data_IF_130502636916
#
_entry.id   IF_130502636916
#
_cell.length_a   1.000
_cell.length_b   1.000
_cell.length_c   1.000
_cell.angle_alpha   90.00
_cell.angle_beta   90.00
_cell.angle_gamma   90.00
#
_symmetry.space_group_name_H-M   'P 1'
#
loop_
_entity.id
_entity.type
_entity.pdbx_description
1 polymer ?
#
# COMPACT_ATOMS: atom_id res chain seq x y z
N UNK A 1 4.08 -41.27 -21.71
CA UNK A 1 4.03 -40.96 -20.61
C UNK A 1 4.67 -40.18 -19.98
N UNK A 2 4.36 -39.40 -18.83
CA UNK A 2 4.70 -38.15 -18.62
C UNK A 2 6.00 -38.38 -17.66
N UNK A 3 7.37 -38.15 -18.48
CA UNK A 3 8.62 -37.81 -17.40
C UNK A 3 8.09 -37.39 -15.50
N UNK A 4 7.96 -38.15 -14.84
CA UNK A 4 8.36 -37.52 -13.62
C UNK A 4 9.14 -36.34 -13.61
N UNK A 5 9.03 -35.58 -13.18
CA UNK A 5 10.47 -34.38 -12.59
C UNK A 5 10.55 -34.56 -11.47
N UNK A 6 11.95 -35.12 -11.52
CA UNK A 6 12.68 -35.69 -10.19
C UNK A 6 13.29 -34.53 -9.33
N UNK A 7 12.99 -33.23 -9.51
CA UNK A 7 12.71 -31.69 -9.16
C UNK A 7 11.52 -31.08 -8.65
N UNK A 8 12.04 -30.56 -7.71
CA UNK A 8 10.79 -29.65 -7.06
C UNK A 8 11.00 -27.93 -7.21
N UNK A 9 10.14 -27.39 -7.49
CA UNK A 9 10.19 -25.69 -7.64
C UNK A 9 8.84 -25.28 -6.56
N UNK A 10 9.28 -25.41 -4.75
CA UNK A 10 8.13 -24.61 -4.46
C UNK A 10 7.86 -23.13 -4.37
N UNK A 11 6.71 -22.79 -4.54
CA UNK A 11 6.77 -21.23 -4.26
C UNK A 11 6.00 -21.19 -2.76
N UNK A 12 6.14 -20.12 -2.00
CA UNK A 12 5.64 -19.74 -1.03
C UNK A 12 5.02 -18.98 -1.11
N UNK A 13 3.88 -18.59 -0.52
CA UNK A 13 2.63 -17.72 -0.94
C UNK A 13 2.63 -17.07 0.77
N UNK A 14 1.95 -15.91 0.84
CA UNK A 14 1.64 -15.19 2.20
C UNK A 14 2.20 -14.05 2.31
N UNK A 15 1.72 -13.57 3.54
CA UNK A 15 1.87 -11.66 3.57
C UNK A 15 2.92 -12.17 4.53
N UNK A 16 4.08 -10.29 5.07
CA UNK A 16 5.05 -10.37 5.86
C UNK A 16 4.34 -10.72 7.29
N UNK A 17 5.47 -11.20 7.64
CA UNK A 17 4.71 -11.85 9.24
C UNK A 17 4.68 -13.60 9.33
N UNK A 18 4.04 -14.10 7.85
CA UNK A 18 3.67 -15.27 8.06
C UNK A 18 4.13 -16.49 8.42
N UNK A 19 5.56 -16.25 8.41
CA UNK A 19 7.06 -17.44 8.48
C UNK A 19 6.91 -18.02 7.37
N UNK A 20 6.89 -17.70 6.32
CA UNK A 20 7.49 -17.89 4.59
C UNK A 20 8.98 -18.19 5.27
N UNK A 21 9.77 -17.53 5.53
CA UNK A 21 11.25 -17.59 5.62
C UNK A 21 11.66 -18.32 6.48
N UNK A 22 10.97 -18.89 7.67
CA UNK A 22 10.95 -19.84 8.75
C UNK A 22 11.45 -21.16 7.74
N UNK A 23 9.79 -21.34 7.21
CA UNK A 23 9.36 -22.51 5.75
C UNK A 23 10.57 -22.85 4.83
N UNK A 24 11.35 -21.74 4.30
CA UNK A 24 12.30 -21.59 2.99
C UNK A 24 13.65 -22.26 3.79
N UNK A 25 13.95 -22.22 5.20
CA UNK A 25 15.06 -22.61 5.93
C UNK A 25 15.00 -24.37 6.67
N UNK A 26 13.91 -24.01 6.52
CA UNK A 26 13.77 -25.69 6.55
C UNK A 26 13.42 -26.58 5.71
N UNK A 27 13.60 -26.32 4.79
CA UNK A 27 13.81 -27.07 2.72
C UNK A 27 15.49 -27.00 2.61
N UNK A 28 15.21 -25.40 2.75
CA UNK A 28 16.97 -25.33 2.48
C UNK A 28 18.20 -26.20 3.74
N UNK A 29 17.51 -26.43 4.29
CA UNK A 29 18.27 -27.76 5.23
C UNK A 29 17.65 -29.16 4.68
N UNK A 30 16.59 -29.37 4.33
CA UNK A 30 16.59 -30.38 2.94
C UNK A 30 17.38 -30.50 1.53
N UNK A 31 18.06 -29.64 1.43
CA UNK A 31 18.96 -29.57 0.21
C UNK A 31 18.60 -28.44 -0.91
N UNK A 32 17.40 -27.69 -0.81
CA UNK A 32 16.94 -26.96 -1.64
C UNK A 32 17.57 -25.59 -1.49
N UNK A 33 17.79 -24.90 -3.40
CA UNK A 33 18.42 -23.64 -2.82
C UNK A 33 17.21 -22.87 -2.75
N UNK A 34 17.03 -21.74 -1.99
CA UNK A 34 16.84 -20.78 -1.71
C UNK A 34 16.72 -19.76 -2.41
N UNK A 35 15.22 -18.80 -3.02
CA UNK A 35 15.27 -17.64 -4.29
C UNK A 35 14.64 -16.97 -3.44
N UNK A 36 15.52 -15.41 -2.91
CA UNK A 36 14.37 -14.70 -2.02
C UNK A 36 14.74 -13.03 -2.86
N UNK A 37 13.98 -12.34 -3.13
CA UNK A 37 14.25 -10.97 -3.83
C UNK A 37 14.68 -9.77 -3.08
N UNK A 38 14.65 -9.97 -1.62
CA UNK A 38 14.61 -8.91 -1.13
C UNK A 38 16.34 -9.02 -0.52
N UNK A 39 16.99 -10.72 -0.50
CA UNK A 39 18.90 -10.66 -0.86
C UNK A 39 19.37 -10.77 -2.25
N UNK A 40 18.15 -10.41 -3.19
CA UNK A 40 18.95 -10.11 -4.38
C UNK A 40 19.12 -8.64 -4.43
N UNK A 41 17.96 -8.30 -3.95
CA UNK A 41 18.13 -6.70 -4.41
C UNK A 41 19.29 -5.97 -3.18
N UNK A 42 20.00 -6.74 -2.00
CA UNK A 42 20.96 -6.18 -1.26
C UNK A 42 22.40 -6.86 -2.50
N UNK A 43 22.32 -7.86 -2.50
CA UNK A 43 23.49 -8.82 -3.02
C UNK A 43 23.92 -7.54 -4.88
N UNK A 44 22.51 -7.31 -5.24
CA UNK A 44 22.97 -6.77 -6.75
C UNK A 44 22.82 -5.57 -6.75
N UNK A 45 22.55 -4.66 -5.70
CA UNK A 45 23.07 -3.26 -5.23
C UNK A 45 24.65 -3.00 -5.87
N UNK A 46 25.79 -3.77 -5.67
CA UNK A 46 27.32 -3.08 -5.85
C UNK A 46 27.34 -3.25 -7.32
N UNK A 47 26.33 -4.13 -8.03
CA UNK A 47 27.35 -4.43 -9.57
C UNK A 47 26.37 -3.97 -10.49
N UNK A 48 25.30 -2.42 -9.95
CA UNK A 48 24.62 -1.80 -11.13
C UNK A 48 26.28 -0.60 -11.39
N UNK A 49 26.27 -1.07 -12.83
CA UNK A 49 26.81 0.22 -13.52
C UNK A 49 27.26 1.50 -13.55
N UNK A 50 25.81 2.23 -13.51
CA UNK A 50 25.61 3.42 -13.01
C UNK A 50 25.88 4.30 -11.85
N UNK A 51 26.65 4.58 -11.59
CA UNK A 51 27.41 5.04 -10.37
C UNK A 51 26.68 6.18 -9.44
N UNK A 52 25.78 6.74 -10.52
CA UNK A 52 25.13 7.36 -9.36
C UNK A 52 23.88 6.86 -9.05
N UNK A 53 23.04 6.22 -9.57
CA UNK A 53 22.29 4.73 -9.35
C UNK A 53 22.73 3.93 -8.36
N UNK A 54 23.80 2.92 -8.66
CA UNK A 54 24.67 2.64 -7.55
C UNK A 54 24.30 3.25 -6.02
N UNK A 55 25.03 4.47 -6.11
CA UNK A 55 25.12 5.52 -4.72
C UNK A 55 24.02 5.75 -4.16
N UNK A 56 23.56 5.99 -4.97
CA UNK A 56 21.62 6.05 -4.35
C UNK A 56 21.03 4.84 -3.96
N UNK A 57 21.24 3.94 -4.30
CA UNK A 57 20.85 2.29 -3.90
C UNK A 57 21.33 1.51 -3.21
N UNK A 58 22.75 2.04 -2.57
CA UNK A 58 23.35 1.52 -1.41
C UNK A 58 23.12 2.93 -0.44
N UNK A 59 22.97 3.54 -0.30
CA UNK A 59 21.89 4.62 0.57
C UNK A 59 20.46 4.45 0.98
N UNK A 60 19.98 3.94 0.04
CA UNK A 60 18.71 3.37 -0.22
C UNK A 60 18.90 1.85 1.11
N UNK A 61 19.40 1.06 1.00
CA UNK A 61 19.94 0.11 1.46
C UNK A 61 20.35 0.37 2.97
N UNK A 62 21.10 1.28 2.82
CA UNK A 62 21.78 1.67 3.98
C UNK A 62 20.81 2.62 5.25
N UNK A 63 19.92 3.20 4.28
CA UNK A 63 18.55 4.09 5.20
C UNK A 63 17.81 2.80 5.78
N UNK A 64 17.67 2.08 4.98
CA UNK A 64 16.43 1.10 5.03
C UNK A 64 16.88 -0.08 6.84
N UNK A 65 18.28 -0.54 6.05
CA UNK A 65 18.74 -1.15 7.50
C UNK A 65 18.99 0.05 8.70
N UNK A 66 19.20 1.36 8.79
CA UNK A 66 18.87 2.27 9.87
C UNK A 66 17.32 2.24 10.46
N UNK A 67 16.24 1.61 9.81
CA UNK A 67 14.79 2.00 9.97
C UNK A 67 14.47 3.27 9.16
N UNK A 68 14.97 3.80 8.57
CA UNK A 68 14.88 4.82 8.25
C UNK A 68 14.54 4.85 6.11
N UNK A 69 13.30 5.11 6.12
CA UNK A 69 12.38 4.83 5.08
C UNK A 69 12.76 6.00 3.70
N UNK A 70 13.91 5.76 2.02
CA UNK A 70 13.56 6.36 1.63
C UNK A 70 12.72 6.29 0.48
N UNK A 71 11.70 6.74 -0.05
CA UNK A 71 10.94 6.90 -1.56
C UNK A 71 12.33 6.57 -2.77
N UNK A 72 11.55 5.48 -3.95
CA UNK A 72 12.35 4.86 -4.53
C UNK A 72 12.83 5.84 -5.90
N UNK A 73 12.29 7.09 -5.77
CA UNK A 73 12.41 8.05 -6.78
C UNK A 73 14.00 8.61 -6.68
N UNK A 74 14.48 7.99 -7.57
CA UNK A 74 15.76 8.24 -7.91
C UNK A 74 15.72 9.80 -9.08
N UNK A 75 16.19 10.60 -8.77
CA UNK A 75 15.97 11.49 -10.06
C UNK A 75 17.21 11.71 -10.71
N UNK A 76 17.76 10.12 -11.37
CA UNK A 76 19.25 10.19 -11.73
C UNK A 76 18.80 8.75 -12.65
N UNK A 77 17.87 9.10 -13.73
CA UNK A 77 18.12 8.37 -15.16
C UNK A 77 18.07 7.04 -15.14
N UNK A 78 18.29 6.12 -14.06
CA UNK A 78 17.44 4.87 -14.15
C UNK A 78 16.53 4.90 -13.37
N UNK A 79 15.42 4.17 -13.62
CA UNK A 79 14.03 4.02 -13.25
C UNK A 79 14.33 2.48 -12.04
N UNK A 80 13.85 2.64 -11.36
CA UNK A 80 13.72 1.61 -10.52
C UNK A 80 12.89 0.35 -10.52
N UNK A 81 12.22 0.26 -11.66
CA UNK A 81 11.78 -0.91 -12.48
C UNK A 81 12.74 -1.68 -13.18
N UNK A 82 13.84 -0.76 -13.88
CA UNK A 82 14.70 -1.56 -14.63
C UNK A 82 15.35 -2.22 -13.67
N UNK A 83 15.93 -1.94 -11.94
CA UNK A 83 16.37 -2.52 -11.23
C UNK A 83 15.20 -3.39 -11.20
N UNK A 84 14.33 -3.77 -10.88
CA UNK A 84 13.34 -4.66 -10.42
C UNK A 84 13.54 -6.02 -11.34
N UNK A 85 13.15 -5.12 -12.65
CA UNK A 85 13.30 -6.15 -13.95
C UNK A 85 14.43 -7.10 -13.98
N UNK A 86 15.70 -6.38 -13.52
CA UNK A 86 16.94 -7.00 -13.48
C UNK A 86 16.88 -7.99 -11.78
N UNK A 87 16.44 -7.66 -11.56
CA UNK A 87 16.15 -8.33 -10.21
C UNK A 87 15.40 -9.85 -10.46
N UNK A 88 14.47 -9.31 -11.10
CA UNK A 88 13.56 -10.61 -11.64
C UNK A 88 14.15 -11.43 -12.99
N UNK A 89 14.82 -11.06 -13.63
CA UNK A 89 15.92 -11.78 -14.35
C UNK A 89 16.53 -12.97 -13.74
N UNK A 90 17.45 -11.99 -12.83
CA UNK A 90 18.49 -13.37 -11.58
C UNK A 90 17.54 -13.68 -11.11
N UNK A 91 16.86 -13.69 -10.39
CA UNK A 91 15.85 -14.82 -9.47
C UNK A 91 15.54 -15.82 -10.63
N UNK A 92 14.94 -15.73 -11.64
CA UNK A 92 14.60 -16.49 -12.74
C UNK A 92 16.13 -17.19 -12.90
N UNK A 93 17.06 -16.76 -13.39
CA UNK A 93 18.10 -17.38 -14.11
C UNK A 93 18.71 -18.43 -12.79
N UNK A 94 18.76 -17.70 -11.61
CA UNK A 94 19.52 -18.69 -10.45
C UNK A 94 18.62 -20.31 -10.05
N UNK A 95 16.55 -20.08 -10.06
CA UNK A 95 16.76 -21.04 -10.15
C UNK A 95 16.48 -22.11 -11.08
N UNK A 96 16.60 -21.57 -12.50
CA UNK A 96 17.06 -22.06 -13.39
C UNK A 96 17.98 -23.22 -13.16
N UNK A 97 19.33 -22.12 -13.34
CA UNK A 97 20.83 -23.22 -12.42
C UNK A 97 20.65 -23.93 -11.96
N UNK A 98 19.89 -23.77 -10.74
CA UNK A 98 19.56 -24.99 -9.43
C UNK A 98 18.80 -26.17 -10.09
N UNK A 99 17.98 -26.00 -10.81
CA UNK A 99 16.81 -27.03 -11.27
C UNK A 99 17.95 -28.10 -12.29
N UNK A 100 18.93 -27.15 -13.28
CA UNK A 100 19.75 -27.41 -14.12
C UNK A 100 20.90 -28.62 -13.36
N UNK A 101 21.03 -28.16 -12.21
CA UNK A 101 22.09 -28.88 -11.28
C UNK A 101 21.16 -30.71 -10.81
N UNK A 102 20.00 -30.22 -10.72
CA UNK A 102 19.43 -31.58 -10.23
C UNK A 102 18.82 -31.42 -8.93
N UNK A 103 19.06 -29.64 -8.47
CA UNK A 103 18.65 -29.36 -7.08
C UNK A 103 17.24 -28.79 -7.29
N UNK A 104 16.21 -29.05 -5.96
CA UNK A 104 15.61 -28.47 -5.92
C UNK A 104 15.17 -26.67 -5.47
N UNK A 105 14.18 -26.04 -5.70
CA UNK A 105 14.44 -24.70 -5.63
C UNK A 105 12.85 -24.48 -4.75
N UNK A 106 13.36 -23.34 -3.41
CA UNK A 106 12.04 -22.86 -2.78
C UNK A 106 12.59 -21.32 -3.32
N UNK A 107 11.09 -20.75 -3.62
CA UNK A 107 11.17 -18.76 -4.12
C UNK A 107 10.17 -18.76 -2.59
N UNK A 108 10.90 -17.96 -1.77
CA UNK A 108 10.84 -17.12 -0.52
C UNK A 108 9.73 -15.89 -0.96
N UNK A 109 8.73 -15.71 -1.41
CA UNK A 109 8.85 -13.88 -1.55
C UNK A 109 6.97 -13.87 -1.11
N UNK A 110 5.87 -12.72 -1.29
CA UNK A 110 4.93 -13.10 -1.05
C UNK A 110 4.02 -13.79 -1.79
N UNK A 111 4.34 -13.57 -3.03
CA UNK A 111 3.87 -13.71 -4.45
C UNK A 111 1.97 -13.85 -4.07
N UNK A 112 1.60 -12.86 -3.96
CA UNK A 112 0.06 -12.57 -3.55
C UNK A 112 -0.70 -12.22 -4.31
N UNK A 113 0.06 -11.79 -5.49
CA UNK A 113 -0.92 -11.72 -7.02
C UNK A 113 -0.54 -12.46 -7.66
N UNK A 114 -2.06 -13.22 -8.41
CA UNK A 114 -1.94 -13.89 -9.05
C UNK A 114 -1.17 -14.48 -10.87
N UNK A 115 -1.27 -13.37 -11.21
CA UNK A 115 -0.29 -13.00 -12.35
C UNK A 115 1.48 -13.49 -12.08
N UNK A 116 1.89 -13.14 -10.69
CA UNK A 116 3.06 -13.82 -10.40
C UNK A 116 3.46 -15.14 -10.08
N UNK A 117 2.18 -16.11 -9.33
CA UNK A 117 2.10 -17.39 -9.47
C UNK A 117 2.19 -17.82 -10.41
N UNK A 118 1.64 -17.50 -11.62
CA UNK A 118 1.08 -17.83 -13.11
C UNK A 118 2.44 -18.00 -13.93
N UNK A 119 2.99 -17.09 -13.75
CA UNK A 119 4.18 -16.90 -14.54
C UNK A 119 5.70 -17.66 -13.77
N UNK A 120 5.57 -17.93 -12.74
CA UNK A 120 6.35 -19.22 -11.75
C UNK A 120 5.87 -20.37 -12.50
N UNK A 121 4.52 -20.86 -12.58
CA UNK A 121 3.77 -22.02 -13.10
C UNK A 121 4.39 -22.42 -14.67
N UNK A 122 4.47 -21.42 -14.83
CA UNK A 122 5.30 -21.51 -16.41
C UNK A 122 6.57 -21.48 -16.69
N UNK A 123 7.40 -20.90 -15.70
CA UNK A 123 8.89 -21.01 -16.05
C UNK A 123 8.96 -22.40 -15.21
N UNK A 124 8.35 -23.27 -14.20
CA UNK A 124 8.38 -25.12 -13.60
C UNK A 124 8.25 -25.62 -14.98
N UNK A 125 7.02 -25.15 -15.95
CA UNK A 125 6.65 -26.33 -17.01
C UNK A 125 7.93 -27.05 -17.17
N UNK A 126 7.70 -28.09 -17.79
CA UNK A 126 8.91 -29.04 -18.35
C UNK A 126 10.45 -28.86 -17.72
N UNK A 127 10.56 -28.19 -16.33
CA UNK A 127 11.36 -28.49 -15.37
C UNK A 127 11.69 -28.89 -14.20
N UNK A 128 10.67 -29.13 -13.75
CA UNK A 128 10.39 -29.22 -12.30
C UNK A 128 9.04 -29.57 -11.96
N UNK A 129 8.84 -30.60 -10.85
CA UNK A 129 7.11 -30.34 -10.63
C UNK A 129 6.92 -28.75 -9.49
N UNK A 130 6.14 -28.63 -9.84
CA UNK A 130 5.49 -27.00 -9.71
C UNK A 130 4.50 -27.26 -8.25
N UNK A 131 4.73 -26.68 -7.22
CA UNK A 131 4.25 -26.70 -5.91
C UNK A 131 4.07 -25.40 -5.13
N UNK A 132 3.06 -25.41 -4.88
CA UNK A 132 2.33 -24.21 -4.01
C UNK A 132 2.30 -24.21 -2.54
N UNK A 133 2.92 -23.32 -1.42
CA UNK A 133 2.88 -23.91 -0.11
C UNK A 133 2.15 -21.90 0.37
N UNK A 134 0.85 -22.18 0.68
CA UNK A 134 0.44 -20.85 1.15
C UNK A 134 0.41 -20.81 2.90
N UNK A 135 1.12 -19.93 3.28
CA UNK A 135 0.87 -19.76 4.77
C UNK A 135 -0.56 -19.34 5.17
N UNK A 136 -0.77 -19.66 6.42
CA UNK A 136 -2.44 -19.36 7.06
C UNK A 136 -2.34 -18.78 7.93
N UNK A 137 -0.98 -18.15 8.48
CA UNK A 137 -0.95 -17.13 9.83
C UNK A 137 -2.11 -16.51 9.92
N UNK A 138 -2.48 -15.44 10.49
CA UNK A 138 -3.72 -14.82 10.90
C UNK A 138 -3.09 -13.17 10.71
N UNK A 139 -3.77 -12.26 10.60
CA UNK A 139 -3.27 -10.87 10.17
C UNK A 139 -2.43 -10.58 11.48
N UNK A 140 -3.32 -10.39 12.82
CA UNK A 140 -2.65 -9.80 13.85
C UNK A 140 -1.61 -10.61 14.28
N UNK A 141 -1.14 -11.99 13.86
CA UNK A 141 -0.15 -12.57 14.20
C UNK A 141 0.99 -11.88 13.51
N UNK A 142 0.87 -11.91 12.10
CA UNK A 142 1.62 -11.49 11.28
C UNK A 142 1.96 -9.85 11.56
N UNK A 143 1.36 -9.17 12.54
CA UNK A 143 1.63 -7.40 12.88
C UNK A 143 2.30 -7.89 14.04
N UNK A 144 2.21 -8.95 15.06
CA UNK A 144 2.84 -9.11 16.34
C UNK A 144 4.06 -9.53 16.09
N UNK A 145 4.40 -10.31 14.96
CA UNK A 145 5.88 -10.71 14.37
C UNK A 145 6.56 -9.72 13.44
N UNK A 146 5.43 -9.00 13.00
CA UNK A 146 6.74 -7.82 12.31
C UNK A 146 7.03 -6.85 13.04
N UNK A 147 6.90 -6.57 14.36
CA UNK A 147 6.76 -5.51 15.14
C UNK A 147 7.83 -6.14 15.98
N UNK A 148 8.37 -7.11 16.02
CA UNK A 148 9.71 -7.77 16.67
C UNK A 148 10.89 -7.87 15.99
N UNK A 149 10.47 -7.23 14.51
CA UNK A 149 11.69 -7.32 13.17
C UNK A 149 12.39 -5.85 13.28
N UNK A 150 13.81 -5.74 13.09
CA UNK A 150 14.24 -4.42 12.65
C UNK A 150 14.79 -4.09 10.90
N UNK A 151 15.03 -3.34 11.08
CA UNK A 151 15.32 -3.13 9.51
C UNK A 151 14.40 -3.21 8.61
N UNK A 152 15.35 -3.78 7.02
CA UNK A 152 14.78 -4.02 5.60
C UNK A 152 13.11 -5.18 6.38
N UNK A 153 13.28 -6.54 7.62
CA UNK A 153 12.53 -7.11 7.96
C UNK A 153 10.70 -6.43 8.16
N UNK A 154 11.32 -5.74 8.96
CA UNK A 154 9.86 -4.86 9.49
C UNK A 154 9.10 -3.98 8.26
N UNK A 155 7.93 -4.27 7.91
CA UNK A 155 7.58 -3.57 7.19
C UNK A 155 6.20 -2.51 7.50
N UNK A 156 5.75 -2.80 8.49
CA UNK A 156 4.80 -2.07 9.30
C UNK A 156 3.25 -2.93 9.08
N UNK A 157 2.08 -2.54 10.09
CA UNK A 157 1.23 -2.73 10.21
C UNK A 157 0.01 -2.30 8.79
N UNK A 158 0.46 -1.23 8.53
CA UNK A 158 -0.09 -1.11 7.30
C UNK A 158 -0.30 -1.55 5.80
N UNK A 159 1.17 -1.95 5.78
CA UNK A 159 1.85 -3.09 4.71
C UNK A 159 1.34 -4.68 4.79
N UNK A 160 1.26 -4.81 6.03
CA UNK A 160 0.19 -6.05 6.10
C UNK A 160 -1.14 -6.22 5.84
N UNK A 161 -1.72 -5.18 6.39
CA UNK A 161 -3.07 -5.02 6.60
C UNK A 161 -3.62 -4.62 4.67
N UNK A 162 -2.64 -4.40 3.74
CA UNK A 162 -2.93 -4.26 2.18
C UNK A 162 -2.36 -5.97 2.01
N UNK A 163 -1.82 -6.21 2.17
CA UNK A 163 -1.13 -7.46 1.70
C UNK A 163 -2.51 -8.75 2.17
N UNK A 164 -3.19 -8.59 2.88
CA UNK A 164 -4.02 -9.54 3.85
C UNK A 164 -5.17 -8.80 2.60
N UNK A 165 -5.75 -7.79 2.28
CA UNK A 165 -6.64 -7.16 1.41
C UNK A 165 -6.38 -7.59 -0.19
N UNK A 166 -5.11 -7.90 -0.57
CA UNK A 166 -5.02 -8.40 -1.61
C UNK A 166 -4.79 -9.76 -1.86
N UNK A 167 -4.82 -10.69 -0.94
CA UNK A 167 -5.14 -12.04 -0.49
C UNK A 167 -6.54 -12.73 -0.76
N UNK A 168 -6.97 -11.65 -0.15
CA UNK A 168 -8.84 -11.83 0.19
C UNK A 168 -8.98 -12.45 1.46
N UNK A 169 -7.99 -12.04 2.40
CA UNK A 169 -7.93 -12.90 3.91
C UNK A 169 -7.78 -11.62 5.13
N UNK A 170 -8.15 -10.84 4.70
CA UNK A 170 -8.39 -9.39 5.34
C UNK A 170 -9.64 -9.72 6.40
N UNK A 171 -9.71 -9.74 7.81
CA UNK A 171 -10.55 -10.24 8.65
C UNK A 171 -11.88 -9.43 8.45
N UNK A 172 -12.36 -8.19 8.06
CA UNK A 172 -13.25 -7.38 8.12
C UNK A 172 -14.29 -7.90 7.21
N UNK A 173 -13.74 -8.39 6.48
CA UNK A 173 -14.37 -9.54 5.09
C UNK A 173 -15.37 -10.96 5.66
N UNK A 174 -14.85 -11.08 6.64
CA UNK A 174 -15.58 -12.18 7.25
C UNK A 174 -17.48 -12.05 8.14
N UNK A 175 -17.17 -10.57 8.10
CA UNK A 175 -18.27 -9.44 8.71
C UNK A 175 -19.00 -9.05 7.61
N UNK A 176 -18.80 -9.39 6.06
CA UNK A 176 -19.75 -9.16 5.18
C UNK A 176 -21.18 -9.69 4.83
N UNK A 177 -22.15 -9.24 4.58
CA UNK A 177 -23.39 -9.96 4.31
C UNK A 177 -24.09 -8.72 3.50
N UNK A 178 -25.18 -9.13 2.84
CA UNK A 178 -25.45 -8.76 2.11
C UNK A 178 -26.42 -6.65 2.29
N UNK A 179 -26.38 -7.00 3.68
CA UNK A 179 -26.63 -6.21 4.53
C UNK A 179 -25.88 -5.03 4.93
N UNK A 180 -24.25 -5.91 4.50
CA UNK A 180 -23.66 -4.56 5.33
C UNK A 180 -23.46 -3.15 4.36
N UNK A 181 -23.01 -2.37 5.33
CA UNK A 181 -23.29 -0.68 5.11
C UNK A 181 -21.67 -0.76 4.76
N UNK A 182 -21.01 -0.14 4.44
CA UNK A 182 -19.51 0.14 3.70
C UNK A 182 -19.09 1.92 3.70
N UNK A 183 -18.56 1.88 4.52
CA UNK A 183 -18.32 3.85 4.97
C UNK A 183 -16.71 3.66 4.73
N UNK A 184 -16.42 4.85 3.68
CA UNK A 184 -15.08 5.20 3.68
C UNK A 184 -14.70 6.30 3.53
N UNK A 185 -13.57 6.65 3.91
CA UNK A 185 -13.47 8.41 4.98
C UNK A 185 -11.54 7.68 4.22
N UNK A 186 -11.19 9.17 4.09
CA UNK A 186 -9.79 9.89 3.65
C UNK A 186 -9.26 10.64 5.30
N UNK A 187 -7.84 10.39 5.28
CA UNK A 187 -6.92 11.04 6.15
C UNK A 187 -7.20 12.27 6.57
N UNK A 188 -6.03 12.66 5.69
CA UNK A 188 -5.14 14.02 5.48
C UNK A 188 -6.92 15.14 4.94
N UNK A 189 -6.83 16.21 5.97
CA UNK A 189 -7.84 17.06 5.47
C UNK A 189 -9.19 16.82 5.87
N UNK A 190 -9.56 15.41 6.32
CA UNK A 190 -10.94 15.15 6.88
C UNK A 190 -11.10 14.61 7.92
N UNK A 191 -10.22 13.66 8.66
CA UNK A 191 -10.08 13.53 9.77
C UNK A 191 -8.71 13.97 10.74
N UNK A 192 -7.40 14.29 10.11
CA UNK A 192 -6.65 14.91 10.46
C UNK A 192 -5.83 16.01 10.25
N UNK A 193 -5.33 17.22 10.41
CA UNK A 193 -5.05 18.23 10.04
C UNK A 193 -3.53 18.27 10.46
N UNK A 194 -2.85 18.82 9.35
CA UNK A 194 -1.35 18.91 9.29
C UNK A 194 -1.06 20.59 9.88
N UNK A 195 -2.27 21.04 10.11
CA UNK A 195 -2.18 22.77 10.35
C UNK A 195 -2.68 22.71 11.58
N UNK A 196 -2.09 24.01 12.68
CA UNK A 196 -2.75 24.29 13.75
C UNK A 196 -3.85 25.08 13.40
N UNK A 197 -4.53 25.62 14.62
CA UNK A 197 -5.45 26.67 14.76
C UNK A 197 -5.41 28.49 13.97
N UNK A 198 -4.03 28.46 13.85
CA UNK A 198 -3.70 29.52 13.15
C UNK A 198 -3.27 29.32 11.56
N UNK A 199 -3.94 27.93 11.35
CA UNK A 199 -3.17 28.01 9.78
C UNK A 199 -2.09 27.66 9.61
N UNK A 200 -0.74 27.45 10.50
CA UNK A 200 0.43 27.01 10.24
C UNK A 200 0.71 25.67 10.60
N UNK A 201 1.46 25.31 9.70
CA UNK A 201 1.99 23.84 8.81
C UNK A 201 2.81 23.06 10.79
N UNK A 202 2.02 22.38 11.32
CA UNK A 202 2.90 21.26 11.48
C UNK A 202 3.79 20.32 11.53
N UNK A 203 3.38 19.78 10.69
CA UNK A 203 4.68 19.22 9.52
C UNK A 203 4.06 19.46 8.59
N UNK A 204 5.84 19.10 7.19
CA UNK A 204 5.61 18.73 5.45
C UNK A 204 4.17 18.24 5.30
N UNK A 205 3.28 18.48 4.32
CA UNK A 205 2.73 17.40 3.93
C UNK A 205 2.43 15.98 4.17
N UNK A 206 3.57 16.39 3.09
CA UNK A 206 4.14 14.38 3.08
C UNK A 206 5.37 14.12 3.85
N UNK A 207 5.34 14.80 5.19
CA UNK A 207 6.12 14.13 6.32
C UNK A 207 5.33 13.23 6.84
N UNK A 208 6.67 12.11 7.30
CA UNK A 208 6.10 10.77 8.18
C UNK A 208 6.17 10.76 9.44
N UNK A 209 6.02 12.71 9.79
CA UNK A 209 5.78 12.88 11.75
C UNK A 209 4.20 12.69 11.87
N UNK A 210 3.43 12.13 11.12
CA UNK A 210 2.02 12.22 11.66
C UNK A 210 1.04 12.63 12.56
N UNK A 211 1.83 11.97 13.87
CA UNK A 211 1.77 11.88 14.94
C UNK A 211 1.46 13.24 15.75
N UNK A 212 1.93 14.62 14.80
CA UNK A 212 1.42 15.79 15.68
C UNK A 212 -0.08 16.36 15.25
N UNK A 213 -0.46 15.73 13.73
CA UNK A 213 -1.57 16.18 13.76
C UNK A 213 -2.93 16.53 14.21
N UNK A 214 -3.44 17.18 14.30
CA UNK A 214 -4.46 18.00 14.92
C UNK A 214 -5.82 17.04 14.61
N UNK A 215 -7.30 16.27 15.47
CA UNK A 215 -8.05 15.83 14.87
C UNK A 215 -8.98 16.55 14.55
N UNK A 216 -9.86 15.87 13.55
CA UNK A 216 -11.09 16.89 13.54
C UNK A 216 -12.60 16.39 14.31
N UNK A 217 -12.89 16.49 15.29
CA UNK A 217 -13.38 15.71 16.07
C UNK A 217 -15.02 16.09 15.94
N UNK A 218 -15.20 16.92 14.87
CA UNK A 218 -16.87 16.83 14.73
C UNK A 218 -16.90 15.46 13.60
N UNK A 219 -15.87 15.72 12.43
CA UNK A 219 -16.09 14.35 11.43
C UNK A 219 -15.77 13.00 12.14
N UNK A 220 -15.08 12.93 13.35
CA UNK A 220 -14.48 11.33 14.16
C UNK A 220 -15.58 11.72 14.82
N UNK A 221 -16.37 12.07 15.43
CA UNK A 221 -18.01 11.75 16.49
C UNK A 221 -18.78 11.37 15.38
N UNK A 222 -19.17 12.26 14.15
CA UNK A 222 -20.00 11.42 13.54
C UNK A 222 -19.79 10.32 12.69
N UNK A 223 -18.14 9.81 12.40
CA UNK A 223 -17.87 8.19 12.22
C UNK A 223 -18.22 7.40 13.08
N UNK A 224 -17.78 7.73 14.30
CA UNK A 224 -18.33 6.92 15.78
C UNK A 224 -19.65 6.62 15.74
N UNK A 225 -20.76 7.45 15.58
CA UNK A 225 -22.08 7.62 15.53
C UNK A 225 -22.41 6.15 14.17
N UNK A 226 -21.79 6.53 13.27
CA UNK A 226 -22.32 5.41 12.03
C UNK A 226 -21.85 4.07 12.93
N UNK A 227 -20.89 4.38 12.98
CA UNK A 227 -20.18 2.78 13.59
C UNK A 227 -20.91 1.95 14.76
N UNK A 228 -21.31 2.79 15.62
CA UNK A 228 -22.08 2.08 16.12
C UNK A 228 -23.44 1.43 15.61
N UNK A 229 -23.87 1.60 14.39
CA UNK A 229 -24.96 1.01 13.85
C UNK A 229 -24.39 -0.45 13.67
N UNK A 230 -25.87 -1.20 13.56
CA UNK A 230 -25.25 -2.77 12.92
C UNK A 230 -25.32 -2.95 11.80
N UNK A 231 -24.06 -4.29 11.42
CA UNK A 231 -23.66 -4.31 9.93
C UNK A 231 -23.13 -3.08 9.54
N UNK A 232 -22.50 -2.71 9.72
CA UNK A 232 -21.20 -1.24 9.04
C UNK A 232 -20.49 -2.19 9.22
N UNK A 233 -19.26 -1.56 8.26
CA UNK A 233 -17.80 -1.76 8.30
C UNK A 233 -17.26 -0.50 7.64
N UNK A 234 -16.14 0.45 8.22
CA UNK A 234 -15.51 1.26 8.19
C UNK A 234 -14.22 0.99 7.81
N UNK A 235 -14.06 1.60 6.44
CA UNK A 235 -12.54 1.70 6.04
C UNK A 235 -11.46 2.56 5.53
N UNK A 236 -10.50 3.06 6.18
CA UNK A 236 -9.90 4.29 6.05
C UNK A 236 -9.08 4.29 4.71
N UNK A 237 -8.85 5.21 3.53
CA UNK A 237 -8.20 5.18 2.33
C UNK A 237 -7.57 6.65 2.11
N UNK A 238 -6.24 6.08 2.26
CA UNK A 238 -5.04 7.20 2.55
C UNK A 238 -4.33 7.33 1.10
N UNK A 239 -3.88 8.61 1.09
CA UNK A 239 -3.03 8.83 0.09
C UNK A 239 -1.62 8.78 1.03
N UNK A 240 -1.40 9.04 2.21
CA UNK A 240 0.20 8.70 2.92
C UNK A 240 -0.06 7.37 2.53
N UNK A 241 1.84 7.40 2.69
CA UNK A 241 2.86 6.10 2.66
C UNK A 241 2.51 5.43 3.73
N UNK A 242 2.40 3.71 3.38
CA UNK A 242 2.52 2.83 4.23
C UNK A 242 3.64 2.54 4.89
N UNK A 243 5.09 3.64 4.68
CA UNK A 243 5.73 3.89 5.63
C UNK A 243 5.59 4.44 6.97
N UNK A 244 4.77 5.56 7.27
CA UNK A 244 4.19 5.87 8.14
C UNK A 244 3.03 5.28 8.83
N UNK A 245 2.96 3.89 8.30
CA UNK A 245 1.31 3.09 8.94
C UNK A 245 0.98 3.43 10.14
N UNK A 246 2.36 2.56 11.05
CA UNK A 246 2.26 1.97 12.50
C UNK A 246 1.88 3.77 13.12
N UNK A 247 2.72 4.89 13.10
CA UNK A 247 2.70 5.89 13.44
C UNK A 247 1.01 6.72 13.13
N UNK A 248 0.20 6.29 11.99
CA UNK A 248 -1.21 6.73 11.28
C UNK A 248 -1.81 5.74 12.54
N UNK A 249 -1.79 4.26 12.51
CA UNK A 249 -2.46 3.64 13.28
C UNK A 249 -2.56 3.97 14.43
N UNK A 250 -1.54 4.51 15.43
CA UNK A 250 -1.61 4.93 16.82
C UNK A 250 -2.31 6.01 17.09
N UNK A 251 -1.74 6.71 15.67
CA UNK A 251 -2.46 8.33 15.45
C UNK A 251 -4.50 7.88 15.89
N UNK A 252 -5.10 7.36 14.67
CA UNK A 252 -5.89 6.94 14.60
C UNK A 252 -7.12 6.14 15.95
N UNK A 253 -6.13 5.31 16.47
CA UNK A 253 -6.17 4.59 17.76
C UNK A 253 -6.32 5.84 19.02
N UNK A 254 -5.71 6.89 19.03
CA UNK A 254 -5.82 7.97 20.02
C UNK A 254 -6.49 8.59 20.11
N UNK A 255 -7.30 8.91 19.17
CA UNK A 255 -8.77 9.74 18.87
C UNK A 255 -9.58 8.61 18.58
N UNK A 256 -9.45 7.65 19.15
CA UNK A 256 -10.86 6.43 18.52
C UNK A 256 -11.67 6.98 17.23
N UNK A 257 -11.06 6.78 16.37
CA UNK A 257 -11.44 6.73 14.88
C UNK A 257 -11.85 5.51 14.74
N UNK A 258 -12.80 5.33 14.37
CA UNK A 258 -13.40 3.68 14.24
C UNK A 258 -12.69 3.45 12.55
N UNK A 259 -12.28 2.30 12.79
CA UNK A 259 -12.03 1.60 11.41
C UNK A 259 -12.05 -0.19 11.56
N UNK A 260 -12.62 -0.47 10.67
CA UNK A 260 -12.49 -2.09 10.06
C UNK A 260 -11.12 -2.58 9.57
N UNK A 261 -10.18 -1.33 8.78
CA UNK A 261 -8.96 -1.48 8.02
C UNK A 261 -8.54 -0.31 8.00
N UNK A 262 -7.29 -0.31 7.49
CA UNK A 262 -6.37 1.29 6.66
C UNK A 262 -5.84 0.82 5.64
N UNK A 263 -6.05 1.57 4.58
CA UNK A 263 -5.25 0.90 3.18
C UNK A 263 -4.80 2.42 2.95
N UNK A 264 -3.67 2.27 2.65
CA UNK A 264 -2.74 3.04 2.57
C UNK A 264 -2.16 3.15 1.09
N UNK A 265 -1.44 4.17 0.46
CA UNK A 265 -0.77 4.18 -0.65
C UNK A 265 0.63 3.05 -0.19
N UNK A 266 1.15 2.52 -1.33
CA UNK A 266 1.90 1.32 -1.00
C UNK A 266 3.47 2.91 -0.76
N UNK A 267 4.09 1.93 0.15
CA UNK A 267 5.43 3.01 0.14
C UNK A 267 6.49 3.67 -1.12
N UNK A 268 6.53 2.63 -2.53
CA UNK A 268 7.09 2.67 -3.45
C UNK A 268 6.74 3.48 -4.60
N UNK A 269 5.02 4.11 -4.27
CA UNK A 269 4.26 4.53 -5.20
C UNK A 269 4.20 6.11 -4.83
N UNK A 270 4.91 6.94 -5.90
CA UNK A 270 4.41 8.77 -5.81
C UNK A 270 3.55 8.80 -7.36
N UNK A 271 2.37 8.08 -7.14
CA UNK A 271 1.21 8.46 -8.44
C UNK A 271 0.17 9.30 -7.27
N UNK A 272 -0.05 10.73 -8.21
CA UNK A 272 -0.93 11.20 -7.33
C UNK A 272 -1.93 10.49 -6.76
N UNK A 273 -2.83 10.97 -5.66
CA UNK A 273 -3.40 10.69 -4.77
C UNK A 273 -4.95 9.61 -5.51
N UNK A 274 -5.42 10.61 -6.67
CA UNK A 274 -6.66 9.31 -7.45
C UNK A 274 -6.56 8.66 -8.41
N UNK A 275 -4.75 7.76 -8.49
CA UNK A 275 -5.12 6.71 -9.24
C UNK A 275 -4.46 5.70 -8.11
N UNK A 276 -4.00 6.17 -6.89
CA UNK A 276 -3.72 5.14 -5.49
C UNK A 276 -5.03 5.12 -4.89
N UNK A 277 -5.80 6.08 -4.79
CA UNK A 277 -7.47 5.68 -4.25
C UNK A 277 -8.11 5.51 -5.19
N UNK A 278 -8.04 5.28 -6.63
CA UNK A 278 -8.73 3.92 -7.51
C UNK A 278 -8.53 3.07 -7.32
N UNK A 279 -6.77 2.63 -7.20
CA UNK A 279 -6.42 1.17 -6.73
C UNK A 279 -7.11 0.42 -6.04
N UNK A 280 -7.01 1.15 -4.28
CA UNK A 280 -6.90 0.80 -3.43
C UNK A 280 -8.63 0.96 -3.28
N UNK A 281 -9.87 1.39 -4.29
CA UNK A 281 -11.05 1.48 -4.25
C UNK A 281 -11.49 -0.40 -5.52
N UNK A 282 -10.51 -0.26 -6.30
CA UNK A 282 -10.52 -1.38 -7.02
C UNK A 282 -10.72 -2.82 -6.68
N UNK A 283 -9.52 -2.79 -5.43
CA UNK A 283 -9.07 -3.77 -4.73
C UNK A 283 -10.47 -4.14 -3.76
N UNK A 284 -10.77 -3.13 -3.14
CA UNK A 284 -12.32 -3.28 -2.29
C UNK A 284 -13.58 -3.83 -2.68
N UNK A 285 -13.46 -3.26 -4.05
CA UNK A 285 -14.62 -3.76 -4.98
C UNK A 285 -14.80 -5.19 -5.35
N UNK A 286 -13.11 -5.86 -5.17
CA UNK A 286 -13.23 -7.58 -5.25
C UNK A 286 -14.28 -7.94 -4.34
N UNK A 287 -14.54 -7.86 -2.91
CA UNK A 287 -15.15 -8.44 -1.98
C UNK A 287 -16.61 -7.97 -1.92
N UNK A 288 -17.14 -7.10 -2.43
CA UNK A 288 -18.47 -6.44 -2.06
C UNK A 288 -18.87 -5.63 -2.92
N UNK A 289 -20.22 -5.16 -3.88
CA UNK A 289 -20.39 -4.90 -4.73
C UNK A 289 -20.52 -2.95 -4.45
N UNK A 290 -20.39 -2.36 -5.24
CA UNK A 290 -19.94 -1.07 -4.75
C UNK A 290 -21.74 -0.48 -4.36
N UNK A 291 -22.80 -0.93 -4.43
CA UNK A 291 -23.72 -0.78 -3.97
C UNK A 291 -23.77 -0.56 -2.14
N UNK A 292 -22.95 -1.57 -2.04
CA UNK A 292 -23.05 -1.48 -0.42
C UNK A 292 -21.95 -0.28 0.67
N UNK A 293 -20.94 0.45 -0.88
CA UNK A 293 -20.88 1.53 0.22
C UNK A 293 -21.76 2.35 -0.03
N UNK A 294 -22.03 3.49 1.14
CA UNK A 294 -23.65 4.44 1.55
C UNK A 294 -22.72 5.35 1.11
N UNK A 295 -21.39 6.18 1.66
CA UNK A 295 -20.71 7.16 0.78
C UNK A 295 -19.19 7.00 1.48
N UNK A 296 -18.21 7.97 0.67
CA UNK A 296 -17.00 8.57 1.16
C UNK A 296 -16.83 9.79 1.84
N UNK A 297 -15.93 9.72 2.51
CA UNK A 297 -15.94 11.24 3.16
C UNK A 297 -14.01 11.32 2.84
N UNK A 298 -13.92 12.91 2.09
CA UNK A 298 -13.28 13.12 1.37
C UNK A 298 -12.83 14.82 1.36
N UNK A 299 -11.97 15.09 1.29
CA UNK A 299 -11.99 16.79 1.32
C UNK A 299 -10.98 17.07 -0.22
N UNK A 300 -10.91 16.13 -1.02
CA UNK A 300 -10.57 17.29 -2.07
C UNK A 300 -10.68 16.89 -3.56
N UNK A 301 -10.97 17.73 -3.74
CA UNK A 301 -12.31 18.10 -4.94
C UNK A 301 -11.70 17.08 -6.48
N UNK A 302 -10.47 17.14 -6.49
CA UNK A 302 -9.46 16.38 -7.50
C UNK A 302 -10.16 14.95 -7.22
N UNK A 303 -10.30 14.24 -5.92
CA UNK A 303 -10.44 13.09 -5.76
C UNK A 303 -11.27 12.48 -5.45
N UNK A 304 -12.31 13.38 -5.00
CA UNK A 304 -13.95 13.66 -5.18
C UNK A 304 -14.64 12.98 -6.34
N UNK A 305 -14.25 14.16 -7.21
CA UNK A 305 -14.14 13.78 -9.05
C UNK A 305 -13.57 12.73 -9.36
N UNK A 306 -12.40 12.69 -9.47
CA UNK A 306 -12.05 12.20 -10.34
C UNK A 306 -11.32 10.38 -9.50
N UNK A 307 -11.92 10.16 -8.59
CA UNK A 307 -12.03 8.70 -7.80
C UNK A 307 -13.53 8.49 -7.90
N UNK A 308 -14.15 9.57 -6.94
CA UNK A 308 -15.11 8.43 -5.94
C UNK A 308 -16.24 8.63 -7.24
N UNK A 309 -16.61 10.34 -7.69
CA UNK A 309 -17.79 10.29 -8.61
C UNK A 309 -17.59 9.65 -9.65
N UNK A 310 -16.33 9.40 -10.36
CA UNK A 310 -15.95 8.92 -11.44
C UNK A 310 -16.33 7.19 -11.50
N UNK A 311 -15.81 6.97 -10.52
CA UNK A 311 -16.69 5.39 -9.93
C UNK A 311 -18.23 4.73 -10.10
N UNK A 312 -18.99 6.26 -9.58
CA UNK A 312 -20.22 6.13 -9.06
C UNK A 312 -20.33 6.13 -7.98
N UNK A 313 -19.79 6.20 -7.06
CA UNK A 313 -19.65 5.66 -5.43
C UNK A 313 -20.02 7.04 -4.50
N UNK A 314 -21.39 7.04 -3.57
CA UNK A 314 -21.65 8.73 -3.39
C UNK A 314 -20.59 8.51 -2.26
N UNK A 315 -20.29 10.68 -2.35
CA UNK A 315 -19.31 11.08 -1.95
C UNK A 315 -19.81 12.30 -1.22
N UNK A 316 -19.39 12.02 0.05
CA UNK A 316 -19.73 13.39 1.30
C UNK A 316 -18.15 14.13 1.21
N UNK A 317 -18.24 15.26 -0.09
CA UNK A 317 -17.16 15.87 0.67
C UNK A 317 -17.15 16.95 1.60
N UNK A 318 -16.26 16.90 2.29
CA UNK A 318 -16.19 17.80 3.76
C UNK A 318 -14.27 19.10 3.25
N UNK A 319 -14.48 20.02 3.94
CA UNK A 319 -14.01 21.19 4.17
C UNK A 319 -13.23 21.06 5.59
N UNK A 320 -11.90 20.32 5.17
CA UNK A 320 -10.46 20.43 6.40
C UNK A 320 -10.26 21.58 6.50
N UNK A 321 -9.66 21.67 7.58
CA UNK A 321 -8.90 23.15 8.09
C UNK A 321 -7.57 23.61 7.19
N UNK A 322 -7.97 22.76 5.96
CA UNK A 322 -6.34 23.18 4.78
C UNK A 322 -7.49 23.59 3.88
N UNK A 323 -8.59 23.42 3.80
CA UNK A 323 -9.34 23.83 2.77
C UNK A 323 -10.63 25.21 3.84
N UNK A 324 -10.49 26.14 3.35
CA UNK A 324 -11.10 27.07 3.95
C UNK A 324 -12.52 27.05 3.51
N UNK A 325 -13.78 27.59 4.05
CA UNK A 325 -15.29 27.59 3.85
C UNK A 325 -15.13 27.24 2.57
N UNK A 326 -16.49 26.79 1.85
CA UNK A 326 -16.29 27.35 0.42
C UNK A 326 -16.43 28.20 -0.50
N UNK A 327 -16.79 29.49 0.28
CA UNK A 327 -16.57 30.70 0.08
C UNK A 327 -15.15 31.31 0.00
N UNK A 328 -14.22 31.33 1.13
CA UNK A 328 -12.71 30.97 1.54
C UNK A 328 -12.00 30.72 0.34
N UNK A 329 -12.53 29.25 0.04
CA UNK A 329 -11.67 28.10 -0.78
C UNK A 329 -11.89 28.46 -2.04
N UNK A 330 -13.21 29.34 -2.91
CA UNK A 330 -13.00 29.94 -4.23
C UNK A 330 -12.58 30.98 -4.20
N UNK A 331 -12.74 32.15 -3.28
CA UNK A 331 -12.02 32.66 -3.45
C UNK A 331 -10.15 33.01 -3.15
N UNK A 332 -9.75 32.03 -2.44
CA UNK A 332 -8.49 31.74 -2.32
C UNK A 332 -7.70 30.70 -3.97
N UNK A 333 -8.91 29.84 -4.14
CA UNK A 333 -8.38 28.95 -5.39
C UNK A 333 -8.78 30.17 -6.85
N UNK A 334 -9.49 31.12 -6.96
CA UNK A 334 -9.84 32.10 -7.93
C UNK A 334 -8.80 32.92 -7.75
N UNK A 335 -7.91 33.37 -6.56
CA UNK A 335 -7.42 34.81 -6.35
C UNK A 335 -5.62 33.96 -6.33
N UNK A 336 -5.77 33.44 -5.70
CA UNK A 336 -4.17 32.65 -5.53
C UNK A 336 -4.03 31.02 -6.05
N UNK A 337 -4.93 30.53 -6.61
CA UNK A 337 -4.80 29.02 -7.27
C UNK A 337 -3.77 29.03 -7.91
N UNK A 338 -2.78 27.92 -7.94
CA UNK A 338 -1.30 27.66 -8.87
C UNK A 338 -1.77 27.89 -10.39
N UNK A 339 -3.21 27.38 -10.78
CA UNK A 339 -2.97 27.44 -12.32
C UNK A 339 -4.03 28.84 -13.06
N UNK A 340 -4.14 29.80 -11.54
CA UNK A 340 -4.40 31.27 -12.26
C UNK A 340 -3.41 31.98 -13.25
N UNK A 341 -2.05 31.67 -12.19
CA UNK A 341 -0.97 32.59 -12.72
C UNK A 341 -0.76 31.92 -14.09
N UNK A 342 -1.47 30.87 -14.47
CA UNK A 342 -0.93 29.95 -16.00
C UNK A 342 -2.12 30.35 -17.28
N UNK A 343 -3.45 30.84 -16.75
CA UNK A 343 -4.47 30.67 -17.79
C UNK A 343 -5.66 31.35 -16.91
N UNK A 344 -5.75 31.41 -15.77
CA UNK A 344 -7.01 31.69 -14.83
C UNK A 344 -7.23 30.65 -14.34
N UNK A 345 -8.04 30.86 -13.20
CA UNK A 345 -8.96 29.99 -12.30
C UNK A 345 -9.98 29.44 -12.80
N UNK A 346 -11.11 30.44 -14.01
CA UNK A 346 -11.64 29.38 -14.45
C UNK A 346 -11.59 27.96 -15.31
N UNK A 347 -10.37 27.69 -15.36
CA UNK A 347 -10.15 26.18 -15.79
C UNK A 347 -9.40 25.85 -14.91
N UNK A 348 -9.09 25.97 -13.89
CA UNK A 348 -8.58 24.95 -12.50
C UNK A 348 -10.14 23.64 -12.30
N UNK A 349 -9.27 22.38 -12.57
CA UNK A 349 -10.15 21.18 -12.07
C UNK A 349 -10.97 21.06 -10.68
N UNK A 350 -9.80 21.60 -9.86
CA UNK A 350 -10.26 21.66 -8.31
C UNK A 350 -11.65 22.77 -8.03
N UNK A 351 -11.34 24.02 -8.71
CA UNK A 351 -11.95 25.22 -8.22
C UNK A 351 -13.50 25.54 -9.29
N UNK A 352 -13.15 23.95 -10.05
CA UNK A 352 -14.66 24.08 -10.78
C UNK A 352 -15.29 23.02 -10.56
N UNK A 353 -14.68 21.86 -9.48
CA UNK A 353 -15.74 20.88 -9.10
C UNK A 353 -16.23 21.24 -7.83
N UNK A 354 -16.06 22.50 -7.61
CA UNK A 354 -16.98 22.96 -6.38
C UNK A 354 -18.02 23.94 -6.97
N UNK A 355 -18.24 24.60 -8.03
CA UNK A 355 -18.84 25.19 -8.63
C UNK A 355 -20.35 24.10 -8.89
N UNK A 356 -20.24 23.06 -8.63
CA UNK A 356 -21.60 21.96 -9.58
C UNK A 356 -21.72 21.02 -8.29
N UNK A 357 -21.29 21.80 -6.93
CA UNK A 357 -21.68 21.11 -5.66
C UNK A 357 -22.75 22.38 -4.75
#
# INVERSE_FOLDING_TARGET
MAKGHTRELLLLIGESGSGKSTVAKDYVAKGYVRVNRDDLRIELAPAVKDAAFRAALQEEVAIKEAGVFIPRNFKGGVSGRDFEDFVSKVERARAAHALSQDVNVVVDNTHLNPNTVDKWEHFANHKAAFRIYRMDTQMDECVRRDALRTGLAHVGRGVIERQFLMSGRHPAFNKLNPETSVYLFDIDGTVASHMDEQGRSLRSPYGLNVEVDRPYLNIIHELQNLYTQPNVLMFAVSGRKSTCGDATNAWLDKYEVPRDGLFMRHSFDNSSDVPVKQEILRELLAYFPKEQIVFVVDDRPRVVQGCWMEAGVPVRPVYGGEFLTPEEFTTVHRDGCSYADREGYRRCPDCQALEDF
#
